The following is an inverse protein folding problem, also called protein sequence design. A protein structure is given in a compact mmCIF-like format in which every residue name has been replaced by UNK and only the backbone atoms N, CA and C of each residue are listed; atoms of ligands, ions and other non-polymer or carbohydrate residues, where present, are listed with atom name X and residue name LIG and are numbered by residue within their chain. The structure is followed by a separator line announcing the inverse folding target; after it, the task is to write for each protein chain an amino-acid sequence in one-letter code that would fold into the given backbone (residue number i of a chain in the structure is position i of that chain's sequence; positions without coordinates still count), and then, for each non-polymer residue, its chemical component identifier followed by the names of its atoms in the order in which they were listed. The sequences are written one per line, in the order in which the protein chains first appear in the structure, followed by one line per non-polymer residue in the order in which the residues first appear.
data_IF_501792236897
#
_entry.id   IF_501792236897
#
_cell.length_a   1.000
_cell.length_b   1.000
_cell.length_c   1.000
_cell.angle_alpha   90.00
_cell.angle_beta   90.00
_cell.angle_gamma   90.00
#
_symmetry.space_group_name_H-M   'P 1'
#
loop_
_entity.id
_entity.type
_entity.pdbx_description
1 polymer ?
#
# COMPACT_ATOMS: atom_id res chain seq x y z
N UNK A 1 2.51 -42.74 -40.16
CA UNK A 1 2.46 -41.87 -38.80
C UNK A 1 1.93 -42.61 -37.71
N UNK A 2 2.74 -42.50 -36.56
CA UNK A 2 2.63 -43.67 -35.47
C UNK A 2 1.35 -43.17 -34.47
N UNK A 3 0.31 -43.99 -33.98
CA UNK A 3 -0.66 -43.42 -33.08
C UNK A 3 -0.07 -43.35 -32.03
N UNK A 4 0.50 -42.21 -31.15
CA UNK A 4 0.69 -42.10 -29.54
C UNK A 4 -0.28 -42.01 -28.83
N UNK A 5 -0.01 -42.67 -27.27
CA UNK A 5 -1.21 -42.87 -26.85
C UNK A 5 -0.52 -42.09 -25.43
N UNK A 6 -1.42 -41.44 -24.37
CA UNK A 6 -0.61 -41.30 -23.41
C UNK A 6 -1.28 -41.99 -22.23
N UNK A 7 -1.09 -41.92 -21.15
CA UNK A 7 -1.13 -42.50 -19.85
C UNK A 7 -1.29 -41.55 -18.54
N UNK A 8 -2.23 -41.21 -17.37
CA UNK A 8 -2.28 -40.05 -16.92
C UNK A 8 -2.34 -41.13 -15.57
N UNK A 9 -1.40 -40.48 -14.45
CA UNK A 9 -1.27 -41.17 -13.14
C UNK A 9 -1.66 -40.09 -12.37
N UNK A 10 -2.36 -40.22 -11.01
CA UNK A 10 -2.35 -39.41 -10.02
C UNK A 10 -2.31 -40.28 -8.76
N UNK A 11 -1.50 -39.76 -7.67
CA UNK A 11 -0.82 -40.78 -6.58
C UNK A 11 -0.55 -42.09 -6.59
N UNK A 12 -0.06 -42.66 -8.10
CA UNK A 12 0.65 -43.73 -8.40
C UNK A 12 -0.46 -44.62 -8.84
N UNK A 13 -1.78 -43.87 -8.97
CA UNK A 13 -3.04 -44.78 -9.86
C UNK A 13 -3.55 -44.01 -11.20
N UNK A 14 -3.53 -44.85 -12.46
CA UNK A 14 -3.90 -44.76 -13.60
C UNK A 14 -5.55 -44.26 -13.54
N UNK A 15 -5.42 -42.46 -13.97
CA UNK A 15 -6.78 -41.89 -13.90
C UNK A 15 -7.52 -41.49 -15.44
N UNK A 16 -6.39 -41.81 -16.31
CA UNK A 16 -7.10 -42.05 -17.55
C UNK A 16 -5.73 -42.83 -18.34
N UNK A 17 -5.97 -43.34 -20.09
CA UNK A 17 -5.38 -43.33 -20.91
C UNK A 17 -6.18 -43.12 -22.23
N UNK A 18 -5.73 -42.51 -23.17
CA UNK A 18 -6.50 -41.72 -24.30
C UNK A 18 -5.24 -42.28 -25.37
N UNK A 19 -5.89 -41.86 -27.07
CA UNK A 19 -4.86 -41.50 -28.04
C UNK A 19 -4.16 -40.14 -27.73
N UNK A 20 -3.23 -39.71 -28.33
CA UNK A 20 -2.42 -38.26 -27.74
C UNK A 20 -2.86 -37.84 -30.03
N UNK A 21 -3.39 -36.45 -29.52
CA UNK A 21 -3.70 -35.58 -30.47
C UNK A 21 -2.95 -34.70 -30.06
N UNK A 22 -2.01 -34.31 -31.04
CA UNK A 22 -1.13 -33.25 -31.09
C UNK A 22 -1.69 -31.56 -31.13
N UNK A 23 -2.94 -31.66 -31.65
CA UNK A 23 -3.58 -30.54 -32.18
C UNK A 23 -4.37 -30.25 -31.32
N UNK A 24 -4.49 -31.29 -30.17
CA UNK A 24 -5.43 -30.80 -28.90
C UNK A 24 -4.95 -31.10 -27.38
N UNK A 25 -3.96 -31.55 -27.42
CA UNK A 25 -2.86 -31.79 -26.45
C UNK A 25 -3.33 -32.83 -25.42
N UNK A 26 -3.32 -32.66 -24.43
CA UNK A 26 -3.97 -33.39 -23.22
C UNK A 26 -4.97 -32.70 -22.41
N UNK A 27 -6.23 -32.81 -22.19
CA UNK A 27 -6.90 -31.93 -21.51
C UNK A 27 -7.76 -32.92 -20.34
N UNK A 28 -7.60 -32.90 -19.21
CA UNK A 28 -7.58 -33.49 -17.63
C UNK A 28 -7.99 -32.22 -16.80
N UNK A 29 -9.57 -32.31 -16.16
CA UNK A 29 -9.33 -31.42 -14.97
C UNK A 29 -9.41 -30.62 -14.77
N UNK A 30 -9.30 -29.59 -15.87
CA UNK A 30 -9.18 -28.41 -16.29
C UNK A 30 -7.59 -28.02 -16.49
N UNK A 31 -6.72 -28.94 -16.65
CA UNK A 31 -5.47 -28.68 -17.03
C UNK A 31 -5.31 -29.18 -18.69
N UNK A 32 -4.54 -28.38 -19.59
CA UNK A 32 -4.38 -28.58 -20.56
C UNK A 32 -3.13 -28.21 -20.97
N UNK A 33 -2.50 -29.33 -21.54
CA UNK A 33 -0.94 -29.60 -22.08
C UNK A 33 -0.71 -29.51 -23.54
N UNK A 34 0.17 -29.20 -23.80
CA UNK A 34 0.14 -29.33 -25.49
C UNK A 34 1.83 -29.42 -25.29
N UNK A 35 1.95 -30.47 -26.13
CA UNK A 35 3.28 -31.63 -25.68
C UNK A 35 3.82 -30.98 -27.43
N UNK A 36 4.91 -30.48 -27.52
CA UNK A 36 5.67 -30.17 -29.04
C UNK A 36 7.10 -30.92 -29.18
N UNK A 37 7.31 -30.90 -30.10
CA UNK A 37 8.45 -31.88 -30.64
C UNK A 37 8.36 -33.56 -30.95
N UNK A 38 9.32 -34.04 -31.15
CA UNK A 38 9.20 -35.79 -31.14
C UNK A 38 9.37 -36.47 -29.69
N UNK A 39 8.17 -36.98 -29.73
CA UNK A 39 7.83 -38.12 -28.18
C UNK A 39 8.00 -39.23 -28.92
N UNK A 40 9.18 -40.09 -27.49
CA UNK A 40 9.50 -41.56 -27.59
C UNK A 40 8.59 -42.31 -27.04
N UNK A 41 8.24 -43.56 -26.80
CA UNK A 41 7.94 -44.48 -26.22
C UNK A 41 8.83 -44.11 -24.62
N UNK A 42 8.05 -44.13 -23.52
CA UNK A 42 8.76 -44.25 -22.20
C UNK A 42 9.16 -42.78 -22.03
N UNK A 43 8.92 -42.07 -22.86
CA UNK A 43 9.09 -40.47 -22.40
C UNK A 43 7.80 -40.00 -20.95
N UNK A 44 8.42 -39.33 -20.33
CA UNK A 44 7.47 -39.33 -19.16
C UNK A 44 7.18 -37.81 -18.58
N UNK A 45 6.40 -37.10 -17.98
CA UNK A 45 6.31 -35.63 -18.02
C UNK A 45 5.69 -35.73 -16.35
N UNK A 46 6.17 -34.73 -15.20
CA UNK A 46 5.90 -34.88 -13.53
C UNK A 46 4.99 -33.29 -13.21
N UNK A 47 4.21 -33.54 -13.04
CA UNK A 47 3.29 -31.88 -12.72
C UNK A 47 3.33 -32.50 -11.17
N UNK A 48 3.72 -31.41 -10.30
CA UNK A 48 3.95 -31.33 -9.34
C UNK A 48 2.73 -30.02 -8.24
N UNK A 49 2.20 -29.62 -7.91
CA UNK A 49 1.79 -28.67 -7.15
C UNK A 49 2.76 -27.43 -6.77
N UNK A 50 3.13 -26.35 -7.11
CA UNK A 50 4.14 -25.51 -6.32
C UNK A 50 3.12 -24.10 -5.63
N UNK A 51 3.11 -23.74 -3.98
CA UNK A 51 2.41 -22.81 -4.00
C UNK A 51 3.53 -21.89 -3.86
N UNK A 52 5.07 -21.70 -3.40
CA UNK A 52 6.14 -20.84 -3.59
C UNK A 52 7.07 -20.90 -3.85
N UNK A 53 7.80 -20.70 -4.44
CA UNK A 53 9.22 -20.34 -4.85
C UNK A 53 10.33 -19.63 -4.22
N UNK A 54 11.19 -19.54 -4.71
CA UNK A 54 12.23 -18.40 -4.52
C UNK A 54 12.49 -18.02 -6.03
N UNK A 55 12.59 -16.36 -6.04
CA UNK A 55 12.90 -15.81 -7.48
C UNK A 55 14.60 -15.87 -7.67
N UNK A 56 15.38 -16.11 -6.59
CA UNK A 56 16.75 -16.74 -6.67
C UNK A 56 17.42 -17.94 -7.31
N UNK A 57 16.24 -18.56 -7.00
CA UNK A 57 16.46 -19.93 -7.61
C UNK A 57 15.98 -19.94 -9.18
N UNK A 58 15.05 -19.27 -9.18
CA UNK A 58 14.43 -19.05 -10.62
C UNK A 58 15.19 -18.48 -11.63
N UNK A 59 16.36 -17.70 -11.13
CA UNK A 59 17.42 -16.76 -11.58
C UNK A 59 18.60 -17.46 -11.93
N UNK A 60 18.54 -18.51 -11.13
CA UNK A 60 19.40 -19.48 -11.18
C UNK A 60 19.41 -20.56 -11.92
N UNK A 61 18.17 -21.11 -12.13
CA UNK A 61 17.76 -21.91 -13.08
C UNK A 61 17.81 -21.24 -14.32
N UNK A 62 17.04 -19.96 -14.80
CA UNK A 62 17.32 -19.99 -15.84
C UNK A 62 18.72 -19.49 -16.30
N UNK A 63 19.96 -18.94 -15.75
CA UNK A 63 20.64 -19.21 -16.08
C UNK A 63 21.98 -20.56 -16.65
N UNK A 64 21.66 -21.28 -15.62
CA UNK A 64 22.14 -22.89 -15.93
C UNK A 64 20.78 -23.07 -16.69
N UNK A 65 19.94 -22.96 -17.02
CA UNK A 65 19.26 -23.54 -18.51
C UNK A 65 19.38 -22.91 -20.16
N UNK A 66 19.83 -21.58 -20.22
CA UNK A 66 20.47 -21.06 -21.02
C UNK A 66 21.25 -21.56 -21.47
N UNK A 67 22.64 -22.24 -20.41
CA UNK A 67 23.55 -23.31 -21.34
C UNK A 67 23.45 -24.46 -21.59
N UNK A 68 22.50 -24.54 -21.85
CA UNK A 68 21.93 -25.78 -23.05
C UNK A 68 21.11 -25.44 -23.92
N UNK A 69 21.40 -26.80 -25.01
CA UNK A 69 21.58 -26.24 -26.39
C UNK A 69 19.89 -26.10 -26.35
N UNK A 70 19.61 -25.26 -27.37
CA UNK A 70 18.16 -25.15 -27.78
C UNK A 70 17.35 -26.43 -28.60
N UNK A 71 18.05 -28.04 -28.71
CA UNK A 71 18.27 -28.70 -28.81
C UNK A 71 17.07 -29.79 -28.11
N UNK A 72 17.69 -29.28 -26.74
CA UNK A 72 16.81 -30.07 -25.52
C UNK A 72 15.39 -29.66 -24.76
N UNK A 73 14.62 -30.28 -25.08
CA UNK A 73 13.38 -30.63 -24.97
C UNK A 73 13.07 -29.72 -23.42
N UNK A 74 14.07 -30.62 -22.30
CA UNK A 74 13.58 -30.36 -20.80
C UNK A 74 14.57 -29.03 -20.70
N UNK A 75 15.59 -28.83 -21.29
CA UNK A 75 16.16 -27.50 -20.89
C UNK A 75 14.62 -26.38 -21.23
N UNK A 76 14.15 -26.53 -22.45
CA UNK A 76 13.53 -25.47 -23.19
C UNK A 76 11.91 -25.53 -22.52
N UNK A 77 11.53 -26.56 -21.68
CA UNK A 77 10.08 -26.88 -20.90
C UNK A 77 10.81 -25.82 -19.67
N UNK A 78 11.67 -26.27 -18.95
CA UNK A 78 12.41 -25.43 -17.95
C UNK A 78 12.37 -23.98 -18.45
N UNK A 79 13.08 -23.65 -19.23
CA UNK A 79 12.55 -22.28 -19.69
C UNK A 79 11.60 -21.54 -19.56
N UNK A 80 10.85 -22.57 -19.65
CA UNK A 80 8.99 -21.82 -20.29
C UNK A 80 8.79 -22.05 -18.86
N UNK A 81 8.98 -23.05 -18.07
CA UNK A 81 8.47 -23.23 -16.15
C UNK A 81 8.98 -21.19 -15.89
N UNK A 82 10.25 -21.06 -16.08
CA UNK A 82 11.06 -20.34 -15.52
C UNK A 82 10.69 -18.92 -15.98
N UNK A 83 10.34 -19.17 -17.16
CA UNK A 83 9.24 -17.70 -17.76
C UNK A 83 7.71 -17.25 -16.79
N UNK A 84 6.98 -17.87 -16.46
CA UNK A 84 5.75 -18.08 -15.70
C UNK A 84 6.27 -17.83 -14.09
N UNK A 85 7.46 -18.00 -13.87
CA UNK A 85 7.47 -17.88 -12.50
C UNK A 85 8.11 -16.62 -12.37
N UNK A 86 8.89 -16.15 -13.11
CA UNK A 86 9.20 -14.00 -13.21
C UNK A 86 7.92 -13.73 -13.34
N UNK A 87 7.22 -14.48 -14.34
CA UNK A 87 5.85 -13.56 -14.52
C UNK A 87 5.12 -13.17 -13.22
N UNK A 88 5.06 -14.16 -12.18
CA UNK A 88 4.35 -14.46 -11.02
C UNK A 88 5.26 -13.72 -9.89
N UNK A 89 6.33 -13.57 -10.19
CA UNK A 89 7.25 -12.85 -9.08
C UNK A 89 7.11 -10.91 -9.62
N UNK A 90 6.74 -10.54 -10.55
CA UNK A 90 6.72 -9.34 -11.40
C UNK A 90 5.63 -9.36 -10.84
N UNK A 91 4.22 -9.42 -10.55
CA UNK A 91 2.75 -9.50 -10.35
C UNK A 91 3.41 -9.06 -8.37
N UNK A 92 3.75 -10.10 -8.21
CA UNK A 92 4.10 -10.23 -6.50
C UNK A 92 4.59 -8.91 -6.60
N UNK A 93 5.80 -8.45 -7.30
CA UNK A 93 6.39 -7.42 -6.75
C UNK A 93 5.54 -6.15 -7.18
N UNK A 94 5.06 -6.13 -8.00
CA UNK A 94 4.09 -5.11 -8.14
C UNK A 94 2.88 -4.91 -6.71
N UNK A 95 2.01 -5.46 -6.51
CA UNK A 95 1.80 -5.74 -5.62
C UNK A 95 1.97 -5.82 -4.07
N UNK A 96 3.12 -5.62 -4.20
CA UNK A 96 3.82 -4.94 -2.83
C UNK A 96 3.90 -3.55 -3.08
N UNK A 97 4.68 -2.59 -4.20
CA UNK A 97 4.86 -1.75 -4.65
C UNK A 97 3.51 -0.92 -4.56
N UNK A 98 2.26 -1.10 -5.07
CA UNK A 98 0.87 -1.06 -4.99
C UNK A 98 0.65 -0.84 -3.17
N UNK A 99 0.85 -1.73 -2.64
CA UNK A 99 0.43 -1.84 -1.16
C UNK A 99 1.22 -0.37 -0.38
N UNK A 100 2.51 -0.05 -0.66
CA UNK A 100 3.62 1.18 -0.09
C UNK A 100 3.03 1.67 -0.89
N UNK A 101 2.65 2.17 -2.29
CA UNK A 101 1.60 3.30 -2.61
C UNK A 101 0.85 4.03 -1.89
N UNK A 102 -0.49 2.84 -1.31
CA UNK A 102 -1.56 2.95 -0.71
C UNK A 102 -0.73 3.47 0.86
N UNK A 103 0.39 2.81 1.12
CA UNK A 103 0.45 3.47 2.86
C UNK A 103 1.13 4.95 2.55
N UNK A 104 1.89 5.68 1.57
CA UNK A 104 2.21 6.95 1.48
C UNK A 104 1.33 7.77 0.88
N UNK A 105 -0.08 7.04 0.39
CA UNK A 105 -1.10 8.42 -0.59
C UNK A 105 -1.79 8.29 1.15
N UNK A 106 -1.66 7.59 2.03
CA UNK A 106 -2.34 7.37 3.75
C UNK A 106 -2.22 8.44 4.35
N UNK A 107 -0.61 8.22 4.31
CA UNK A 107 0.43 9.63 5.05
C UNK A 107 0.42 10.82 4.93
N UNK A 108 0.34 10.58 3.11
CA UNK A 108 0.04 12.35 2.46
C UNK A 108 -1.28 13.13 2.87
N UNK A 109 -1.92 12.27 3.49
CA UNK A 109 -3.79 12.96 4.01
C UNK A 109 -3.71 12.81 5.65
N UNK A 110 -2.81 12.22 6.49
CA UNK A 110 -2.38 12.29 7.90
C UNK A 110 -1.85 13.24 7.74
N UNK A 111 -0.95 13.99 6.76
CA UNK A 111 0.19 15.02 7.06
C UNK A 111 -0.97 16.41 6.96
N UNK A 112 -1.77 16.25 5.63
CA UNK A 112 -2.67 17.68 5.48
C UNK A 112 -3.68 17.64 6.26
N UNK A 113 -3.92 17.13 7.16
CA UNK A 113 -4.97 16.62 8.48
C UNK A 113 -3.82 17.17 9.60
N UNK A 114 -2.97 17.11 9.50
CA UNK A 114 -1.91 17.56 10.99
C UNK A 114 -2.25 18.71 10.06
N UNK A 115 -1.76 19.56 9.63
CA UNK A 115 -1.73 20.97 9.27
C UNK A 115 -2.52 21.84 9.46
N UNK A 116 -3.87 21.16 8.95
CA UNK A 116 -5.43 22.03 9.58
C UNK A 116 -6.08 21.58 11.23
N UNK A 117 -5.34 20.67 11.88
CA UNK A 117 -5.18 20.82 13.05
C UNK A 117 -4.23 21.75 13.61
N UNK A 118 -3.28 21.92 13.36
CA UNK A 118 -2.45 23.10 13.28
C UNK A 118 -2.63 24.45 13.35
N UNK A 119 -3.40 24.62 12.00
CA UNK A 119 -4.33 25.60 12.08
C UNK A 119 -5.38 26.08 12.50
N UNK A 120 -5.78 25.26 13.18
CA UNK A 120 -7.36 25.37 14.35
C UNK A 120 -6.92 25.20 15.40
N UNK A 121 -5.85 25.18 16.18
CA UNK A 121 -5.21 25.10 17.44
C UNK A 121 -4.70 26.56 16.99
N UNK A 122 -3.94 27.15 16.73
CA UNK A 122 -3.65 28.06 16.18
C UNK A 122 -4.77 29.15 16.29
N UNK A 123 -5.47 29.44 15.98
CA UNK A 123 -6.70 29.79 15.65
C UNK A 123 -7.61 30.00 17.09
N UNK A 124 -7.43 28.43 17.88
CA UNK A 124 -8.57 28.76 19.18
C UNK A 124 -7.49 29.44 20.56
N UNK A 125 -6.14 28.97 20.12
CA UNK A 125 -4.83 30.05 21.03
C UNK A 125 -5.39 31.37 20.91
N UNK A 126 -5.14 32.07 19.19
CA UNK A 126 -5.32 33.41 18.90
C UNK A 126 -6.55 33.86 19.56
N UNK A 127 -8.01 33.27 19.55
CA UNK A 127 -9.14 34.00 20.01
C UNK A 127 -8.91 33.87 21.60
N UNK A 128 -8.43 33.22 22.48
CA UNK A 128 -7.95 32.87 23.93
C UNK A 128 -7.16 33.99 24.41
N UNK A 129 -6.28 34.50 23.69
CA UNK A 129 -4.98 35.49 24.15
C UNK A 129 -5.98 36.68 23.80
N UNK A 130 -7.03 36.74 22.41
CA UNK A 130 -7.48 37.95 22.62
C UNK A 130 -8.57 38.70 23.31
N UNK A 131 -9.24 37.06 23.85
CA UNK A 131 -10.09 37.46 24.90
C UNK A 131 -9.75 37.86 26.64
N UNK A 132 -8.24 37.67 26.64
CA UNK A 132 -7.89 37.88 27.84
C UNK A 132 -7.42 39.27 27.55
N UNK A 133 -6.53 39.69 26.45
CA UNK A 133 -6.62 40.91 26.23
C UNK A 133 -7.97 42.00 26.57
N UNK A 134 -8.87 41.52 25.89
CA UNK A 134 -10.39 42.27 26.22
C UNK A 134 -10.49 42.74 27.48
N UNK A 135 -10.50 41.62 28.26
CA UNK A 135 -11.07 41.42 29.46
C UNK A 135 -10.08 42.65 30.17
N UNK A 136 -8.82 42.27 30.02
CA UNK A 136 -7.73 43.24 31.25
C UNK A 136 -8.01 45.27 30.55
N UNK A 137 -8.46 44.97 29.14
CA UNK A 137 -8.67 46.85 28.77
C UNK A 137 -10.14 47.15 29.64
N UNK A 138 -11.08 46.44 29.70
CA UNK A 138 -11.84 46.64 30.04
C UNK A 138 -11.58 47.43 31.15
N UNK A 139 -11.24 46.08 32.28
CA UNK A 139 -11.03 46.27 33.78
C UNK A 139 -10.07 47.50 33.84
N UNK A 140 -9.30 47.86 33.11
CA UNK A 140 -8.31 49.19 33.26
C UNK A 140 -9.18 50.30 32.87
N UNK A 141 -10.07 50.19 32.21
CA UNK A 141 -10.99 51.31 31.61
C UNK A 141 -11.98 51.59 32.79
N UNK A 142 -12.87 50.90 33.42
CA UNK A 142 -13.58 50.72 34.21
C UNK A 142 -12.83 51.10 35.84
N UNK A 143 -11.36 50.76 35.85
CA UNK A 143 -10.87 51.38 36.75
C UNK A 143 -10.40 52.90 36.91
N UNK A 144 -9.98 53.23 35.74
CA UNK A 144 -9.56 54.66 35.37
C UNK A 144 -10.72 55.60 35.45
N UNK A 145 -12.44 55.50 34.83
CA UNK A 145 -13.04 55.81 34.74
C UNK A 145 -13.36 56.17 36.34
N UNK A 146 -13.25 54.48 37.71
CA UNK A 146 -13.61 55.07 38.54
C UNK A 146 -13.10 56.28 39.41
N UNK A 147 -11.58 56.23 39.27
CA UNK A 147 -10.63 56.87 39.58
C UNK A 147 -10.81 58.52 38.98
N UNK A 148 -10.86 58.43 38.06
CA UNK A 148 -11.18 60.17 37.44
C UNK A 148 -12.47 60.70 38.14
N UNK A 149 -13.56 59.63 38.50
CA UNK A 149 -15.21 59.81 39.02
C UNK A 149 -14.84 60.10 40.91
N UNK A 150 -14.00 59.81 41.18
CA UNK A 150 -13.19 59.52 42.55
C UNK A 150 -12.78 61.16 42.62
N UNK A 151 -11.87 61.28 42.04
CA UNK A 151 -10.89 62.37 41.76
C UNK A 151 -11.70 63.71 41.77
N UNK A 152 -12.67 63.69 40.52
CA UNK A 152 -13.74 65.09 40.40
C UNK A 152 -14.41 65.40 41.81
N UNK A 153 -15.09 64.06 42.10
CA UNK A 153 -15.91 63.74 44.05
C UNK A 153 -15.10 64.43 44.64
N UNK A 154 -14.15 64.18 44.56
CA UNK A 154 -13.03 64.77 46.16
C UNK A 154 -13.14 66.52 45.67
N UNK A 155 -12.49 67.02 44.34
CA UNK A 155 -12.43 68.33 43.79
C UNK A 155 -13.29 68.58 44.24
N UNK A 156 -15.29 68.31 43.86
CA UNK A 156 -15.96 68.78 44.11
C UNK A 156 -16.39 68.76 45.86
N UNK A 157 -15.97 67.78 46.86
CA UNK A 157 -15.96 68.28 47.86
C UNK A 157 -14.90 68.78 48.45
N UNK A 158 -14.11 69.20 48.08
CA UNK A 158 -12.99 69.97 48.47
C UNK A 158 -13.90 71.28 48.86
N UNK A 159 -14.20 71.64 47.08
CA UNK A 159 -14.92 73.12 47.03
C UNK A 159 -15.94 73.36 47.68
N UNK A 160 -16.81 72.24 48.18
CA UNK A 160 -17.51 72.56 49.27
C UNK A 160 -17.67 72.66 50.58
N UNK A 161 -16.50 72.61 51.06
CA UNK A 161 -15.78 72.41 52.36
C UNK A 161 -15.10 74.30 52.46
N UNK A 162 -15.72 75.00 53.21
CA UNK A 162 -15.18 76.07 53.86
C UNK A 162 -14.98 77.12 53.49
N UNK A 163 -15.24 77.45 52.06
CA UNK A 163 -15.29 78.87 51.50
C UNK A 163 -16.61 80.00 50.76
N UNK A 164 -17.09 78.52 50.18
CA UNK A 164 -18.68 79.24 49.89
C UNK A 164 -19.77 79.98 50.64
N UNK A 165 -19.78 79.67 52.13
CA UNK A 165 -20.63 79.83 53.03
C UNK A 165 -20.03 81.37 54.33
N UNK A 166 -19.09 81.83 54.07
CA UNK A 166 -18.92 82.69 54.61
C UNK A 166 -18.20 84.01 53.84
#
# INVERSE_FOLDING_TARGET
TGNYAYQLEKDGAVVAAEDFDPSTGIVYEGLNIQIKGQITKGDSITLEPRETFSIFDTFKEAAEQAENPVSDASATAKLHQVTEEFHAAFIHLTKARTDVGARLSTLDIQEQQHEDFKLSLAKAKSNFEDLDYSKAIIEFNENSRALQASQQAFGKTKDLTLFNYI
#
